data_IF_897089277735
#
_entry.id   IF_897089277735
#
_cell.length_a   1.000
_cell.length_b   1.000
_cell.length_c   1.000
_cell.angle_alpha   90.00
_cell.angle_beta   90.00
_cell.angle_gamma   90.00
#
_symmetry.space_group_name_H-M   'P 1'
#
loop_
_entity.id
_entity.type
_entity.pdbx_description
1 polymer ?
#
# COMPACT_ATOMS: atom_id res chain seq x y z
N UNK A 1 60.01 -34.27 74.56
CA UNK A 1 58.73 -35.18 75.10
C UNK A 1 58.30 -35.13 73.55
N UNK A 2 57.99 -35.85 72.63
CA UNK A 2 57.25 -36.61 72.35
C UNK A 2 56.03 -36.36 71.92
N UNK A 3 55.24 -36.17 70.71
CA UNK A 3 55.09 -37.08 69.63
C UNK A 3 54.93 -36.38 68.20
N UNK A 4 55.47 -37.04 67.27
CA UNK A 4 54.63 -36.79 65.75
C UNK A 4 53.62 -37.80 65.63
N UNK A 5 52.77 -36.86 64.98
CA UNK A 5 52.09 -37.95 63.76
C UNK A 5 51.08 -36.69 62.43
N UNK A 6 50.88 -37.82 61.67
CA UNK A 6 49.68 -36.90 60.96
C UNK A 6 50.12 -35.69 59.37
N UNK A 7 50.04 -35.45 58.43
CA UNK A 7 49.32 -36.08 57.44
C UNK A 7 49.95 -35.93 56.33
N UNK A 8 50.08 -37.29 55.05
CA UNK A 8 51.10 -36.63 53.92
C UNK A 8 49.18 -36.63 53.13
N UNK A 9 49.44 -35.24 52.39
CA UNK A 9 48.40 -34.88 51.26
C UNK A 9 49.23 -35.04 49.89
N UNK A 10 48.54 -35.53 48.93
CA UNK A 10 49.07 -35.96 47.40
C UNK A 10 48.83 -34.56 46.77
N UNK A 11 49.37 -33.70 46.36
CA UNK A 11 49.00 -32.72 45.66
C UNK A 11 48.70 -33.59 44.03
N UNK A 12 48.02 -33.44 44.02
CA UNK A 12 47.81 -34.30 42.24
C UNK A 12 47.52 -32.37 41.61
N UNK A 13 47.90 -32.31 40.14
CA UNK A 13 48.40 -31.27 39.61
C UNK A 13 47.35 -31.85 38.07
N UNK A 14 46.36 -31.28 38.23
CA UNK A 14 45.24 -31.51 36.88
C UNK A 14 45.53 -30.24 36.12
N UNK A 15 46.65 -30.40 34.74
CA UNK A 15 46.60 -29.97 33.45
C UNK A 15 45.74 -29.41 32.88
N UNK A 16 44.71 -28.21 32.58
CA UNK A 16 43.66 -28.16 31.87
C UNK A 16 44.36 -27.85 30.22
N UNK A 17 44.34 -28.74 29.25
CA UNK A 17 44.67 -28.03 28.40
C UNK A 17 43.83 -27.23 27.35
N UNK A 18 43.59 -26.08 27.34
CA UNK A 18 43.11 -25.15 26.41
C UNK A 18 43.28 -25.01 24.98
N UNK A 19 41.70 -25.90 24.34
CA UNK A 19 41.74 -26.32 22.78
C UNK A 19 41.48 -24.53 22.39
N UNK A 20 42.36 -23.96 21.65
CA UNK A 20 41.76 -22.61 20.97
C UNK A 20 40.99 -23.18 20.11
N UNK A 21 39.82 -23.47 20.29
CA UNK A 21 38.93 -23.57 18.41
C UNK A 21 38.77 -22.11 17.90
N UNK A 22 39.57 -22.25 17.10
CA UNK A 22 38.99 -21.34 15.62
C UNK A 22 37.99 -20.91 15.23
N UNK A 23 36.70 -20.12 16.00
CA UNK A 23 35.79 -19.80 15.37
C UNK A 23 35.80 -19.07 13.98
N UNK A 24 35.42 -20.13 12.93
CA UNK A 24 35.51 -19.32 11.45
C UNK A 24 34.44 -18.27 11.73
N UNK A 25 34.66 -17.15 11.43
CA UNK A 25 33.84 -16.01 10.95
C UNK A 25 33.86 -16.50 9.54
N UNK A 26 32.12 -16.50 8.99
CA UNK A 26 31.91 -16.51 7.69
C UNK A 26 32.06 -15.12 7.52
N UNK A 27 32.12 -14.95 6.32
CA UNK A 27 32.30 -13.46 6.11
C UNK A 27 30.29 -13.47 5.15
N UNK A 28 30.25 -12.24 5.83
CA UNK A 28 28.53 -11.58 5.37
C UNK A 28 28.75 -11.89 3.94
N UNK A 29 27.83 -12.44 3.29
CA UNK A 29 27.94 -12.58 2.00
C UNK A 29 27.09 -10.82 1.66
N UNK A 30 28.26 -10.51 0.56
CA UNK A 30 27.68 -9.49 -0.41
C UNK A 30 26.27 -9.37 -0.23
N UNK A 31 25.11 -8.43 -0.01
CA UNK A 31 23.98 -8.80 -0.47
C UNK A 31 23.96 -8.48 -1.97
N UNK A 32 23.14 -9.09 -2.74
CA UNK A 32 23.10 -9.13 -4.34
C UNK A 32 22.98 -7.39 -4.54
N UNK A 33 23.61 -7.30 -5.26
CA UNK A 33 22.91 -6.45 -5.98
C UNK A 33 21.50 -5.79 -6.38
N UNK A 34 20.35 -5.12 -5.64
CA UNK A 34 19.29 -4.77 -5.61
C UNK A 34 18.95 -4.37 -6.73
N UNK A 35 17.94 -5.75 -7.89
CA UNK A 35 17.54 -5.18 -9.42
C UNK A 35 16.66 -4.20 -9.04
N UNK A 36 15.72 -3.62 -8.09
CA UNK A 36 14.79 -2.57 -8.38
C UNK A 36 15.11 -1.10 -8.30
N UNK A 37 15.03 -0.98 -9.87
CA UNK A 37 15.22 0.23 -10.68
C UNK A 37 14.19 1.08 -10.49
N UNK A 38 12.84 0.57 -9.96
CA UNK A 38 11.40 1.68 -10.04
C UNK A 38 10.27 1.05 -8.90
N UNK A 39 9.62 1.84 -8.34
CA UNK A 39 8.66 1.85 -7.30
C UNK A 39 7.53 1.73 -7.84
N UNK A 40 6.06 1.09 -8.04
CA UNK A 40 4.90 1.70 -7.55
C UNK A 40 4.67 1.26 -6.24
N UNK A 41 3.92 1.94 -6.00
CA UNK A 41 2.97 2.04 -4.44
C UNK A 41 1.56 2.48 -4.82
N UNK A 42 0.84 1.24 -4.65
CA UNK A 42 -0.50 1.46 -4.59
C UNK A 42 -1.33 1.47 -3.51
N UNK A 43 -2.15 2.29 -3.06
CA UNK A 43 -3.27 2.73 -1.45
C UNK A 43 -4.69 2.52 -2.45
N UNK A 44 -5.34 1.33 -0.77
CA UNK A 44 -6.92 1.35 -1.52
C UNK A 44 -7.09 2.22 -0.41
N UNK A 45 -7.93 3.19 -0.10
CA UNK A 45 -8.65 3.98 1.13
C UNK A 45 -10.07 3.16 1.70
N UNK A 46 -9.85 3.21 2.42
CA UNK A 46 -11.17 2.15 3.21
C UNK A 46 -10.95 0.94 3.23
N UNK A 47 -10.02 0.33 2.59
CA UNK A 47 -10.42 -1.24 2.26
C UNK A 47 -9.65 -1.76 3.59
N UNK A 48 -11.25 -2.55 4.09
CA UNK A 48 -10.66 -3.01 5.94
C UNK A 48 -10.13 -4.60 5.30
N UNK A 49 -8.98 -4.91 6.20
CA UNK A 49 -8.25 -6.03 6.44
C UNK A 49 -9.16 -7.72 6.61
N UNK A 50 -10.41 -7.25 6.92
CA UNK A 50 -11.24 -8.49 6.56
C UNK A 50 -12.07 -8.81 5.38
N UNK A 51 -12.13 -8.19 4.80
CA UNK A 51 -12.24 -8.38 3.18
C UNK A 51 -11.10 -8.52 2.43
N UNK A 52 -10.13 -7.86 2.52
CA UNK A 52 -8.47 -8.66 2.06
C UNK A 52 -8.63 -9.91 2.49
N UNK A 53 -8.62 -10.36 3.44
CA UNK A 53 -8.02 -11.87 4.21
C UNK A 53 -9.15 -12.62 4.60
N UNK A 54 -10.93 -12.18 4.05
CA UNK A 54 -11.65 -13.04 4.40
C UNK A 54 -12.69 -13.32 3.45
N UNK A 55 -12.43 -11.68 2.52
CA UNK A 55 -13.90 -11.22 1.66
C UNK A 55 -14.75 -11.11 2.12
N UNK A 56 -15.63 -11.78 1.44
CA UNK A 56 -17.21 -10.91 1.55
C UNK A 56 -17.85 -11.31 3.23
N UNK A 57 -18.29 -10.38 3.93
CA UNK A 57 -18.46 -10.43 5.26
C UNK A 57 -19.96 -10.59 5.01
N UNK A 58 -20.16 -11.80 6.31
CA UNK A 58 -21.93 -12.63 6.11
C UNK A 58 -22.78 -11.29 7.05
N UNK A 59 -21.88 -10.78 7.42
CA UNK A 59 -22.64 -10.06 8.72
C UNK A 59 -22.96 -8.77 7.99
N UNK A 60 -22.54 -8.24 7.09
CA UNK A 60 -23.28 -7.29 6.33
C UNK A 60 -23.59 -7.90 4.86
N UNK A 61 -24.28 -9.01 4.61
CA UNK A 61 -24.53 -9.58 3.80
C UNK A 61 -26.36 -8.87 3.86
N UNK A 62 -26.52 -8.06 4.25
CA UNK A 62 -27.68 -7.71 4.64
C UNK A 62 -28.36 -6.58 4.25
N UNK A 63 -29.43 -5.93 4.34
CA UNK A 63 -29.95 -4.43 3.90
C UNK A 63 -29.67 -3.60 4.79
N UNK A 64 -30.17 -4.35 6.50
CA UNK A 64 -29.78 -3.47 8.01
C UNK A 64 -27.92 -2.99 8.05
N UNK A 65 -27.48 -3.72 8.30
CA UNK A 65 -25.62 -3.61 8.39
C UNK A 65 -25.25 -3.10 7.39
N UNK A 66 -25.33 -3.56 6.20
CA UNK A 66 -24.73 -3.47 4.98
C UNK A 66 -25.12 -2.74 3.65
N UNK A 67 -26.41 -2.05 3.86
CA UNK A 67 -27.35 -1.64 2.98
C UNK A 67 -27.27 -1.96 1.49
N UNK A 68 -27.11 -3.33 1.12
CA UNK A 68 -26.84 -4.15 0.36
C UNK A 68 -28.51 -4.48 -0.42
N UNK A 69 -28.74 -3.82 -1.54
CA UNK A 69 -29.66 -3.61 -2.15
C UNK A 69 -30.35 -5.16 -3.14
N UNK A 70 -29.44 -6.18 -3.56
CA UNK A 70 -29.03 -7.01 -4.54
C UNK A 70 -28.48 -8.28 -3.80
N UNK A 71 -28.97 -8.51 -2.83
CA UNK A 71 -28.71 -9.91 -1.65
C UNK A 71 -28.37 -10.75 -2.68
N UNK A 72 -29.24 -12.01 -3.11
CA UNK A 72 -29.06 -12.84 -4.32
C UNK A 72 -27.58 -12.68 -5.64
N UNK A 73 -27.51 -10.98 -5.88
CA UNK A 73 -26.46 -10.75 -6.92
C UNK A 73 -25.51 -10.81 -5.96
N UNK A 74 -25.53 -10.16 -5.05
CA UNK A 74 -24.01 -10.07 -4.59
C UNK A 74 -23.56 -11.59 -4.04
N UNK A 75 -23.99 -12.15 -3.06
CA UNK A 75 -24.08 -13.72 -2.87
C UNK A 75 -23.41 -14.47 -4.16
N UNK A 76 -23.79 -14.40 -5.05
CA UNK A 76 -23.89 -15.03 -6.27
C UNK A 76 -22.23 -14.67 -6.65
N UNK A 77 -22.00 -13.27 -6.41
CA UNK A 77 -20.86 -12.98 -6.91
C UNK A 77 -19.14 -13.21 -6.31
N UNK A 78 -19.57 -13.10 -4.96
CA UNK A 78 -18.56 -12.85 -4.10
C UNK A 78 -18.44 -13.82 -2.73
N UNK A 79 -19.81 -14.52 -2.60
CA UNK A 79 -19.81 -15.22 -1.21
C UNK A 79 -19.71 -16.67 -1.63
N UNK A 80 -18.71 -17.37 -0.86
CA UNK A 80 -18.19 -18.49 -0.99
C UNK A 80 -18.34 -19.42 0.32
N UNK A 81 -17.96 -20.80 0.56
CA UNK A 81 -17.91 -21.37 1.80
C UNK A 81 -16.92 -20.79 2.95
N UNK A 82 -15.30 -21.16 2.64
CA UNK A 82 -14.65 -20.50 2.60
C UNK A 82 -13.90 -19.15 2.88
N UNK A 83 -13.03 -18.80 4.00
CA UNK A 83 -12.53 -17.38 3.72
C UNK A 83 -11.56 -16.80 2.49
N UNK A 84 -10.68 -17.92 1.94
CA UNK A 84 -10.18 -17.83 1.03
C UNK A 84 -10.49 -18.02 -0.28
N UNK A 85 -11.67 -18.97 -0.66
CA UNK A 85 -12.68 -19.06 -1.84
C UNK A 85 -12.94 -17.32 -2.34
N UNK A 86 -13.51 -17.08 -0.67
CA UNK A 86 -14.32 -15.72 -0.60
C UNK A 86 -13.29 -14.45 -1.08
N UNK A 87 -12.16 -14.46 -0.67
CA UNK A 87 -10.76 -13.24 -0.87
C UNK A 87 -10.60 -13.62 -2.63
N UNK A 88 -10.57 -14.70 -2.44
CA UNK A 88 -9.98 -14.94 -4.14
C UNK A 88 -11.32 -14.57 -5.45
N UNK A 89 -12.12 -14.81 -4.92
CA UNK A 89 -13.79 -14.31 -5.67
C UNK A 89 -13.66 -12.63 -5.61
N UNK A 90 -13.15 -11.76 -4.57
CA UNK A 90 -13.27 -10.42 -4.34
C UNK A 90 -11.93 -10.11 -4.98
N UNK A 91 -11.01 -10.45 -4.54
CA UNK A 91 -9.73 -9.92 -5.55
C UNK A 91 -8.87 -10.83 -6.39
N UNK A 92 -9.34 -11.19 -6.94
CA UNK A 92 -8.55 -12.54 -7.52
C UNK A 92 -7.08 -12.56 -7.77
N UNK A 93 -6.67 -10.99 -8.59
CA UNK A 93 -5.38 -10.61 -8.83
C UNK A 93 -4.37 -10.80 -7.59
N UNK A 94 -4.80 -10.03 -6.79
CA UNK A 94 -4.28 -10.22 -5.70
C UNK A 94 -3.74 -11.58 -5.02
N UNK A 95 -4.81 -12.13 -4.84
CA UNK A 95 -4.78 -13.52 -4.09
C UNK A 95 -3.76 -14.54 -4.84
N UNK A 96 -4.43 -14.47 -5.98
CA UNK A 96 -3.35 -15.61 -7.37
C UNK A 96 -2.21 -14.78 -7.88
N UNK A 97 -1.93 -13.92 -7.92
CA UNK A 97 -0.47 -13.33 -8.71
C UNK A 97 0.29 -12.56 -7.19
N UNK A 98 -0.44 -11.49 -6.91
CA UNK A 98 0.39 -10.76 -6.10
C UNK A 98 1.13 -11.54 -4.85
N UNK A 99 -0.21 -12.13 -3.92
CA UNK A 99 0.37 -12.89 -2.86
C UNK A 99 0.92 -14.32 -3.26
N UNK A 100 0.98 -14.81 -4.87
CA UNK A 100 1.90 -16.04 -5.01
C UNK A 100 3.09 -15.85 -5.36
N UNK A 101 3.49 -14.76 -5.64
CA UNK A 101 4.96 -13.90 -6.08
C UNK A 101 5.89 -13.09 -5.49
N UNK A 102 4.82 -12.94 -4.23
CA UNK A 102 5.21 -11.70 -3.18
C UNK A 102 5.06 -11.86 -1.46
N UNK A 103 4.87 -11.49 -0.88
CA UNK A 103 4.93 -11.33 0.60
C UNK A 103 3.45 -10.53 1.46
N UNK A 104 2.66 -11.35 1.57
CA UNK A 104 1.26 -10.17 2.66
C UNK A 104 1.66 -10.11 3.52
N UNK A 105 1.21 -9.25 4.41
CA UNK A 105 1.32 -8.89 6.07
C UNK A 105 0.26 -8.04 6.33
N UNK A 106 -0.01 -8.50 7.65
CA UNK A 106 -1.58 -8.05 8.00
C UNK A 106 -2.56 -8.80 8.43
N UNK A 107 -2.42 -10.29 8.40
CA UNK A 107 -3.62 -11.14 8.89
C UNK A 107 -3.26 -11.61 10.47
N UNK A 108 -3.90 -10.51 10.68
CA UNK A 108 -4.15 -11.02 12.70
C UNK A 108 -4.63 -12.48 12.68
N UNK A 109 -5.14 -12.72 12.04
CA UNK A 109 -6.02 -14.66 12.59
C UNK A 109 -4.67 -15.76 12.06
N UNK A 110 -3.48 -15.11 11.56
CA UNK A 110 -2.10 -15.30 11.29
C UNK A 110 -1.10 -15.23 12.09
N UNK A 111 -1.37 -14.26 13.24
CA UNK A 111 -0.49 -13.53 13.96
C UNK A 111 0.75 -12.65 13.57
N UNK A 112 0.26 -12.21 12.03
CA UNK A 112 0.84 -10.96 11.23
C UNK A 112 -0.12 -9.87 11.71
N UNK A 113 0.40 -8.84 12.45
CA UNK A 113 -0.48 -7.42 12.77
C UNK A 113 0.52 -6.29 12.25
N UNK A 114 -0.31 -5.31 11.03
CA UNK A 114 0.17 -4.30 11.10
C UNK A 114 -0.53 -3.45 11.70
N UNK A 115 -0.18 -2.01 11.85
CA UNK A 115 -1.27 -1.18 12.72
C UNK A 115 -0.27 0.59 12.51
N UNK A 116 -0.89 0.92 11.68
CA UNK A 116 -0.67 2.60 12.38
C UNK A 116 -0.23 2.86 13.35
N UNK A 117 0.68 4.02 14.02
CA UNK A 117 0.99 4.45 15.12
C UNK A 117 0.53 5.69 15.71
N UNK A 118 -0.36 6.39 14.69
CA UNK A 118 -0.72 8.05 14.88
C UNK A 118 -1.99 8.14 15.62
N UNK A 119 -2.14 6.89 15.92
CA UNK A 119 -3.47 6.71 16.95
C UNK A 119 -4.42 7.85 16.49
N UNK A 120 -5.16 7.86 15.14
CA UNK A 120 -6.00 8.20 14.55
C UNK A 120 -6.66 7.36 13.63
N UNK A 121 -7.99 7.28 13.58
CA UNK A 121 -8.34 6.21 12.65
C UNK A 121 -8.90 6.98 11.36
N UNK A 122 -8.50 8.22 10.80
CA UNK A 122 -9.50 8.85 9.11
C UNK A 122 -7.52 9.11 8.30
N UNK A 123 -8.11 9.23 7.43
CA UNK A 123 -7.29 9.58 6.22
C UNK A 123 -6.13 9.91 5.98
N UNK A 124 -5.84 11.51 6.26
CA UNK A 124 -4.29 11.98 6.21
C UNK A 124 -3.72 11.90 6.92
N UNK A 125 -3.79 11.60 8.27
CA UNK A 125 -2.78 11.11 9.49
C UNK A 125 -2.14 9.91 9.20
N UNK A 126 -2.94 8.83 8.28
CA UNK A 126 -2.53 7.14 8.27
C UNK A 126 -1.96 7.48 6.98
N UNK A 127 -2.19 8.23 5.90
CA UNK A 127 -1.34 8.62 4.64
C UNK A 127 -0.18 8.90 4.96
N UNK A 128 0.30 10.41 5.98
CA UNK A 128 1.45 10.86 5.95
C UNK A 128 2.31 9.49 6.82
N UNK A 129 1.59 8.68 7.71
CA UNK A 129 2.20 7.63 8.02
C UNK A 129 3.21 6.82 7.40
N UNK A 130 2.32 6.54 6.08
CA UNK A 130 2.29 5.50 5.21
C UNK A 130 3.55 6.18 4.27
N UNK A 131 3.84 7.62 3.97
CA UNK A 131 4.89 8.42 3.29
C UNK A 131 5.46 9.47 3.67
N UNK A 132 5.73 9.25 4.87
CA UNK A 132 6.83 9.45 5.92
C UNK A 132 7.20 8.58 6.25
N UNK A 133 7.05 7.08 6.60
CA UNK A 133 7.44 6.51 7.97
C UNK A 133 7.11 6.67 9.25
N UNK A 134 6.95 7.73 9.81
CA UNK A 134 6.37 7.93 10.70
C UNK A 134 5.23 8.93 11.72
N UNK A 135 4.71 8.54 12.84
CA UNK A 135 3.33 9.83 13.02
C UNK A 135 3.75 10.67 13.21
N UNK A 136 3.04 12.05 13.10
CA UNK A 136 2.87 13.44 13.93
C UNK A 136 1.80 14.30 14.25
N UNK A 137 1.97 14.49 15.86
CA UNK A 137 0.82 15.02 16.19
C UNK A 137 -0.16 16.17 15.66
N UNK A 138 0.64 16.81 14.99
CA UNK A 138 0.33 17.69 14.61
C UNK A 138 -0.49 17.82 12.97
N UNK A 139 -0.73 16.23 12.76
CA UNK A 139 -1.54 15.98 11.27
C UNK A 139 -2.77 15.63 12.00
N UNK A 140 -3.77 16.07 12.17
CA UNK A 140 -4.80 15.65 13.30
C UNK A 140 -6.77 16.13 12.31
N UNK A 141 -6.01 16.51 11.38
CA UNK A 141 -7.47 16.51 10.45
C UNK A 141 -7.22 15.82 9.26
N UNK A 142 -7.92 16.22 8.11
CA UNK A 142 -7.92 15.94 6.77
C UNK A 142 -8.07 17.45 5.81
N UNK A 143 -8.12 18.31 6.64
CA UNK A 143 -7.65 19.77 6.27
C UNK A 143 -6.67 19.94 5.15
N UNK A 144 -7.31 20.95 3.90
CA UNK A 144 -6.13 20.98 3.26
C UNK A 144 -5.23 22.13 3.43
N UNK A 145 -4.15 21.52 4.59
CA UNK A 145 -3.18 22.02 5.15
C UNK A 145 -1.88 21.74 4.64
N UNK A 146 -0.74 22.03 4.64
CA UNK A 146 0.45 21.22 3.79
C UNK A 146 0.71 20.46 4.79
N UNK A 147 1.58 18.97 4.43
CA UNK A 147 2.23 18.13 5.54
C UNK A 147 3.71 18.90 5.92
N UNK A 148 3.92 19.10 6.96
CA UNK A 148 5.15 20.18 7.30
C UNK A 148 5.94 18.85 7.07
N UNK A 149 6.12 17.53 7.04
CA UNK A 149 7.39 16.56 6.96
C UNK A 149 7.44 15.84 5.80
N UNK A 150 8.79 15.79 5.22
CA UNK A 150 9.22 15.63 3.97
C UNK A 150 8.88 14.02 3.72
N UNK A 151 7.87 13.57 3.00
CA UNK A 151 7.86 12.27 2.29
C UNK A 151 9.22 11.24 1.45
N UNK A 152 8.79 10.33 2.05
CA UNK A 152 9.32 9.37 0.54
C UNK A 152 9.30 9.76 -0.51
N UNK A 153 8.63 10.29 -1.19
CA UNK A 153 8.55 10.95 -2.79
C UNK A 153 9.13 12.05 -2.35
N UNK A 154 8.93 12.83 -1.41
CA UNK A 154 9.64 14.22 -1.99
C UNK A 154 10.85 14.19 -1.71
N UNK A 155 11.78 13.13 -0.72
CA UNK A 155 13.01 13.15 -0.64
C UNK A 155 13.31 12.29 -1.67
N UNK A 156 13.23 11.25 -2.63
CA UNK A 156 13.30 10.75 -3.93
C UNK A 156 13.56 11.51 -4.72
N UNK A 157 12.21 12.62 -4.76
CA UNK A 157 12.29 13.42 -6.10
C UNK A 157 13.43 14.32 -6.06
N UNK A 158 14.13 14.41 -4.69
CA UNK A 158 15.49 15.40 -4.59
C UNK A 158 16.01 14.42 -5.04
N UNK A 159 17.00 13.38 -5.36
CA UNK A 159 17.93 12.99 -5.11
C UNK A 159 18.17 12.63 -7.23
N UNK A 160 19.38 12.77 -7.85
CA UNK A 160 19.62 13.14 -8.92
C UNK A 160 19.30 12.04 -9.64
N UNK A 161 19.26 11.05 -9.48
CA UNK A 161 18.41 9.50 -10.09
C UNK A 161 17.23 9.50 -10.41
N UNK A 162 15.99 10.58 -9.53
CA UNK A 162 14.87 10.74 -9.56
C UNK A 162 13.99 11.59 -10.16
N UNK A 163 15.13 12.93 -10.33
CA UNK A 163 14.89 14.31 -10.58
C UNK A 163 14.11 14.11 -11.81
N UNK A 164 12.34 14.50 -11.90
CA UNK A 164 11.65 14.91 -12.23
C UNK A 164 10.99 13.28 -12.98
N UNK A 165 11.47 12.07 -12.00
CA UNK A 165 10.95 10.66 -12.28
C UNK A 165 9.82 10.05 -11.39
N UNK A 166 9.42 11.08 -10.27
CA UNK A 166 8.45 10.75 -9.37
C UNK A 166 7.21 11.35 -9.82
N UNK A 167 6.09 10.60 -9.66
CA UNK A 167 4.35 11.44 -9.83
C UNK A 167 3.45 10.52 -8.65
N UNK A 168 2.31 11.40 -8.78
CA UNK A 168 1.08 10.84 -8.09
C UNK A 168 0.05 10.77 -8.18
N UNK A 169 -0.83 9.87 -8.68
CA UNK A 169 -2.02 9.99 -8.91
C UNK A 169 -2.83 9.93 -8.16
N UNK A 170 -4.61 10.18 -7.56
CA UNK A 170 -5.11 9.80 -6.51
C UNK A 170 -6.34 9.92 -6.63
N UNK A 171 -7.48 9.18 -5.98
CA UNK A 171 -8.62 10.06 -6.74
C UNK A 171 -9.87 10.73 -5.52
N UNK A 172 -8.71 11.12 -4.37
CA UNK A 172 -8.89 12.32 -3.13
C UNK A 172 -8.57 13.26 -3.38
N UNK A 173 -9.10 14.44 -3.15
CA UNK A 173 -8.17 15.65 -3.17
C UNK A 173 -7.55 16.13 -2.20
N UNK A 174 -7.33 15.60 -1.44
CA UNK A 174 -6.04 16.34 -0.38
C UNK A 174 -5.20 15.49 -0.43
N UNK A 175 -4.46 14.73 -1.40
CA UNK A 175 -3.17 14.25 -1.85
C UNK A 175 -2.06 15.90 -1.82
N UNK A 176 -2.64 16.45 -2.52
CA UNK A 176 -1.34 17.58 -2.72
C UNK A 176 -0.66 18.18 -1.65
N UNK A 177 -1.88 18.21 -0.68
CA UNK A 177 -1.24 18.63 0.56
C UNK A 177 -0.56 17.97 1.48
N UNK A 178 -1.28 16.28 1.23
CA UNK A 178 -0.33 15.36 1.82
C UNK A 178 1.07 15.14 1.73
N UNK A 179 1.36 15.02 0.16
CA UNK A 179 2.33 14.80 -0.35
C UNK A 179 3.50 16.24 -0.39
N UNK A 180 2.26 17.46 -0.38
CA UNK A 180 3.35 18.77 -0.27
C UNK A 180 3.81 18.96 -1.58
N UNK A 181 2.84 19.59 -2.10
CA UNK A 181 3.15 19.51 -4.04
C UNK A 181 3.81 20.93 -4.56
N UNK A 182 3.42 21.87 -3.75
CA UNK A 182 4.43 22.79 -4.31
C UNK A 182 6.08 22.61 -3.28
N UNK A 183 6.05 22.03 -2.27
CA UNK A 183 7.17 22.48 -2.00
C UNK A 183 7.82 21.43 -2.21
N UNK A 184 7.71 20.00 -2.58
CA UNK A 184 7.99 19.22 -3.60
C UNK A 184 8.23 19.14 -5.22
N UNK A 185 7.71 20.43 -5.89
CA UNK A 185 7.28 19.70 -6.99
C UNK A 185 7.12 18.78 -7.52
N UNK A 186 6.52 17.61 -7.36
CA UNK A 186 6.02 16.50 -7.71
C UNK A 186 4.41 16.75 -8.89
N UNK A 187 5.04 16.09 -9.42
CA UNK A 187 3.31 15.86 -10.07
C UNK A 187 2.26 14.84 -9.28
N UNK A 188 1.12 15.84 -9.06
CA UNK A 188 0.26 15.15 -8.06
C UNK A 188 -0.98 15.47 -9.05
N UNK A 189 -1.36 14.49 -9.97
CA UNK A 189 -2.95 14.88 -10.25
C UNK A 189 -4.08 13.90 -9.24
N UNK A 190 -5.38 14.33 -8.82
CA UNK A 190 -5.98 14.67 -7.67
C UNK A 190 -7.79 14.74 -7.73
N UNK A 191 -8.52 14.28 -7.33
CA UNK A 191 -9.72 14.72 -7.06
C UNK A 191 -10.06 14.89 -8.67
N UNK A 192 -11.34 15.78 -8.44
CA UNK A 192 -12.02 16.25 -9.80
C UNK A 192 -10.81 17.05 -10.41
N UNK A 193 -9.25 17.42 -10.49
CA UNK A 193 -8.64 18.41 -11.43
C UNK A 193 -9.08 17.12 -13.00
N UNK A 194 -8.19 18.13 -13.94
CA UNK A 194 -8.25 18.18 -15.05
C UNK A 194 -7.06 16.57 -15.18
N UNK A 195 -7.61 15.74 -16.18
CA UNK A 195 -6.74 14.94 -16.52
C UNK A 195 -5.39 15.76 -16.95
N UNK A 196 -4.36 15.57 -17.15
CA UNK A 196 -3.15 16.52 -17.68
C UNK A 196 -2.80 16.35 -19.13
N UNK A 197 -2.94 17.11 -19.84
CA UNK A 197 -3.17 17.37 -21.32
C UNK A 197 -1.60 16.82 -21.57
N UNK A 198 -0.81 16.54 -21.18
CA UNK A 198 0.66 16.11 -21.60
C UNK A 198 0.52 14.63 -22.54
N UNK A 199 -0.28 13.84 -22.21
CA UNK A 199 -1.37 12.45 -23.52
C UNK A 199 -1.47 13.88 -24.95
N UNK A 200 -1.65 12.78 -26.02
CA UNK A 200 -2.44 13.06 -27.29
C UNK A 200 -3.65 13.47 -26.69
N UNK A 201 -3.52 14.92 -27.28
CA UNK A 201 -4.68 15.67 -27.02
C UNK A 201 -6.02 15.27 -27.33
N UNK A 202 -5.95 14.70 -28.80
CA UNK A 202 -6.99 13.95 -28.75
C UNK A 202 -7.95 13.32 -27.94
N UNK A 203 -7.17 12.16 -27.27
CA UNK A 203 -6.99 11.76 -26.02
C UNK A 203 -7.58 12.55 -24.49
N UNK A 204 -6.85 13.01 -24.40
CA UNK A 204 -6.97 13.93 -22.74
C UNK A 204 -8.33 15.12 -23.58
N UNK A 205 -8.44 15.82 -24.42
CA UNK A 205 -9.99 16.02 -24.94
C UNK A 205 -11.08 15.35 -24.44
N UNK A 206 -10.89 13.98 -24.85
CA UNK A 206 -12.08 13.18 -24.64
C UNK A 206 -12.22 12.59 -23.60
N UNK A 207 -11.16 11.90 -22.63
CA UNK A 207 -11.43 11.96 -21.15
C UNK A 207 -11.96 13.00 -20.67
N UNK A 208 -11.72 14.63 -20.97
CA UNK A 208 -11.70 15.55 -20.11
C UNK A 208 -13.53 16.01 -20.43
N UNK A 209 -13.80 15.10 -21.34
CA UNK A 209 -15.59 15.68 -21.63
C UNK A 209 -16.41 14.46 -21.14
N UNK A 210 -15.73 13.13 -21.11
CA UNK A 210 -16.28 12.59 -20.33
C UNK A 210 -16.64 12.84 -18.60
N UNK A 211 -15.36 13.10 -17.96
CA UNK A 211 -14.95 13.20 -16.84
C UNK A 211 -16.00 14.73 -16.56
N UNK A 212 -16.36 15.86 -17.30
CA UNK A 212 -17.15 16.65 -17.18
C UNK A 212 -18.89 16.18 -17.14
N UNK A 213 -18.77 15.14 -18.07
CA UNK A 213 -20.46 14.88 -17.89
C UNK A 213 -20.30 13.83 -16.85
N UNK A 214 -19.68 13.04 -16.65
CA UNK A 214 -20.15 12.17 -15.23
C UNK A 214 -20.52 13.00 -13.78
N UNK A 215 -21.60 12.00 -13.36
CA UNK A 215 -22.08 12.72 -11.92
C UNK A 215 -21.12 12.57 -11.03
N UNK A 216 -21.04 13.69 -10.38
CA UNK A 216 -20.04 13.86 -8.87
C UNK A 216 -20.67 12.91 -7.76
N UNK A 217 -20.39 11.88 -7.40
CA UNK A 217 -21.19 11.41 -6.51
C UNK A 217 -20.30 12.17 -4.76
N UNK A 218 -19.72 12.42 -5.15
CA UNK A 218 -18.63 12.71 -3.82
C UNK A 218 -17.46 14.23 -4.82
N UNK A 219 -17.81 15.24 -3.63
CA UNK A 219 -17.29 16.74 -3.77
C UNK A 219 -15.90 16.64 -3.94
N UNK A 220 -15.10 15.79 -2.91
CA UNK A 220 -13.17 15.93 -2.97
C UNK A 220 -13.08 14.48 -3.66
N UNK A 221 -13.74 13.10 -4.19
CA UNK A 221 -13.75 12.13 -4.77
C UNK A 221 -14.00 11.67 -6.24
N UNK A 222 -13.07 11.88 -6.63
CA UNK A 222 -13.35 11.27 -8.54
C UNK A 222 -13.45 9.63 -8.30
N UNK A 223 -13.91 9.25 -9.11
CA UNK A 223 -13.68 7.96 -9.78
C UNK A 223 -12.92 7.21 -9.70
N UNK A 224 -12.33 6.00 -9.16
CA UNK A 224 -11.01 5.18 -9.80
C UNK A 224 -10.60 5.00 -10.78
N UNK A 225 -11.55 4.63 -11.76
CA UNK A 225 -11.46 4.40 -13.13
C UNK A 225 -10.69 5.75 -13.99
N UNK A 226 -11.27 7.06 -13.50
CA UNK A 226 -10.37 8.00 -14.12
C UNK A 226 -9.16 8.36 -13.26
N UNK A 227 -9.10 8.19 -11.86
CA UNK A 227 -7.42 8.39 -11.38
C UNK A 227 -6.54 6.84 -12.36
N UNK A 228 -6.79 5.97 -12.68
CA UNK A 228 -6.45 4.60 -13.73
C UNK A 228 -6.01 5.58 -14.86
N UNK A 229 -6.83 6.19 -15.61
CA UNK A 229 -6.70 6.50 -17.01
C UNK A 229 -5.33 7.70 -16.75
N UNK A 230 -5.81 8.46 -15.62
CA UNK A 230 -4.53 9.49 -15.95
C UNK A 230 -2.91 9.01 -15.90
N UNK A 231 -3.36 7.72 -14.64
CA UNK A 231 -2.01 7.26 -14.28
C UNK A 231 -1.02 6.66 -15.88
N UNK A 232 -2.14 6.06 -16.33
CA UNK A 232 -1.51 5.21 -17.75
C UNK A 232 -1.59 6.26 -18.70
N UNK A 233 -2.41 7.35 -19.03
CA UNK A 233 -2.20 8.20 -19.80
C UNK A 233 -0.35 9.27 -19.43
N UNK A 234 0.10 9.42 -18.24
CA UNK A 234 1.37 9.67 -17.80
C UNK A 234 2.60 8.65 -17.88
N UNK A 235 1.92 7.64 -17.57
CA UNK A 235 2.95 6.91 -18.19
C UNK A 235 4.02 6.57 -19.58
N UNK A 236 3.06 6.85 -20.41
CA UNK A 236 3.22 6.41 -21.85
C UNK A 236 4.23 7.49 -22.14
N UNK A 237 4.09 8.95 -21.39
CA UNK A 237 5.35 10.27 -22.11
C UNK A 237 6.28 10.48 -20.91
N UNK A 238 6.01 9.91 -19.56
CA UNK A 238 6.99 10.51 -18.72
C UNK A 238 7.88 9.08 -17.96
N UNK A 239 7.15 7.99 -17.63
CA UNK A 239 8.10 6.78 -17.22
C UNK A 239 8.54 7.36 -15.64
N UNK A 240 7.64 7.71 -14.94
CA UNK A 240 8.34 7.99 -13.85
C UNK A 240 8.99 6.63 -12.99
N UNK A 241 10.01 6.43 -12.31
CA UNK A 241 10.65 5.47 -11.70
C UNK A 241 10.16 5.54 -10.18
N UNK A 242 9.25 6.59 -9.81
CA UNK A 242 8.77 6.31 -8.82
C UNK A 242 7.12 6.67 -8.72
N UNK A 243 5.93 6.33 -8.74
CA UNK A 243 4.57 6.41 -9.12
C UNK A 243 4.14 6.27 -7.91
N UNK A 244 3.15 6.71 -7.10
CA UNK A 244 2.44 6.70 -6.21
C UNK A 244 0.86 6.49 -6.53
N UNK A 245 -0.44 5.33 -6.43
CA UNK A 245 -1.28 5.45 -7.05
C UNK A 245 -2.25 5.52 -5.83
N UNK A 246 -3.54 5.95 -5.49
CA UNK A 246 -4.58 6.32 -4.41
C UNK A 246 -5.88 6.20 -4.81
N UNK A 247 -6.20 5.42 -4.22
CA UNK A 247 -7.64 4.88 -5.54
C UNK A 247 -8.79 4.90 -3.96
N UNK A 248 -9.96 5.84 -3.82
CA UNK A 248 -10.89 5.95 -2.79
C UNK A 248 -12.14 5.03 -3.09
N UNK A 249 -12.42 4.55 -3.81
CA UNK A 249 -13.97 4.42 -3.94
C UNK A 249 -14.73 3.27 -2.76
N UNK A 250 -13.53 2.86 -2.06
CA UNK A 250 -14.07 1.94 -1.13
C UNK A 250 -14.31 2.58 0.29
N UNK A 251 -14.03 3.72 0.09
CA UNK A 251 -14.07 4.22 1.45
C UNK A 251 -14.87 5.18 1.50
N UNK A 252 -15.24 5.36 0.41
CA UNK A 252 -16.87 6.56 -0.39
C UNK A 252 -17.78 5.53 0.05
N UNK A 253 -18.03 4.68 -0.64
CA UNK A 253 -19.05 3.60 -0.53
C UNK A 253 -19.07 2.94 0.62
N UNK A 254 -17.94 3.22 1.59
CA UNK A 254 -18.00 2.38 2.96
C UNK A 254 -18.97 3.48 3.69
N UNK A 255 -18.48 4.57 3.36
CA UNK A 255 -19.46 5.92 4.24
C UNK A 255 -20.64 6.07 4.28
N UNK A 256 -21.24 5.54 2.73
CA UNK A 256 -22.57 5.50 2.55
C UNK A 256 -23.21 3.69 2.77
N UNK A 257 -22.44 3.49 3.74
CA UNK A 257 -23.17 2.18 4.10
C UNK A 257 -23.62 0.87 2.97
N UNK A 258 -22.89 1.51 1.90
CA UNK A 258 -23.00 0.53 0.52
C UNK A 258 -21.99 -0.62 0.76
N UNK A 259 -22.39 -1.73 1.36
CA UNK A 259 -21.69 -2.89 1.13
C UNK A 259 -21.32 -3.51 0.02
N UNK A 260 -22.34 -3.28 -0.98
CA UNK A 260 -22.60 -4.14 -2.45
C UNK A 260 -21.92 -3.25 -3.31
N UNK A 261 -21.55 -1.75 -3.38
CA UNK A 261 -20.90 -0.99 -3.89
C UNK A 261 -19.32 -1.16 -3.44
N UNK A 262 -18.80 -1.21 -1.99
CA UNK A 262 -17.79 -1.23 -1.64
C UNK A 262 -17.01 -2.68 -1.92
N UNK A 263 -17.72 -3.59 -2.29
CA UNK A 263 -17.38 -4.80 -2.81
C UNK A 263 -17.05 -4.87 -4.14
N UNK A 264 -17.83 -4.04 -5.10
CA UNK A 264 -17.37 -3.95 -6.41
C UNK A 264 -16.42 -2.90 -6.32
N UNK A 265 -16.22 -1.68 -5.87
CA UNK A 265 -15.32 -1.45 -5.82
C UNK A 265 -13.47 -1.86 -5.26
N UNK A 266 -14.01 -2.22 -4.79
CA UNK A 266 -12.55 -3.20 -4.05
C UNK A 266 -12.39 -4.77 -5.76
N UNK A 267 -13.26 -5.33 -5.76
CA UNK A 267 -13.18 -5.73 -7.24
C UNK A 267 -12.57 -5.48 -8.51
N UNK A 268 -12.85 -4.37 -8.52
CA UNK A 268 -12.82 -3.05 -9.50
C UNK A 268 -11.63 -2.94 -9.18
N UNK A 269 -10.79 -2.21 -8.13
CA UNK A 269 -9.35 -1.88 -7.80
C UNK A 269 -8.32 -2.92 -8.18
N UNK A 270 -8.83 -3.97 -7.31
CA UNK A 270 -8.13 -5.02 -7.88
C UNK A 270 -7.62 -5.26 -9.46
N UNK A 271 -8.67 -5.57 -10.22
CA UNK A 271 -8.86 -5.37 -11.81
C UNK A 271 -7.59 -4.20 -11.96
N UNK A 272 -7.82 -2.88 -11.17
CA UNK A 272 -7.22 -1.91 -12.50
C UNK A 272 -5.53 -1.96 -11.90
N UNK A 273 -5.66 -2.59 -10.87
CA UNK A 273 -4.18 -2.92 -10.19
C UNK A 273 -3.68 -4.26 -11.37
N UNK A 274 -4.33 -4.86 -11.86
CA UNK A 274 -3.99 -5.87 -12.63
C UNK A 274 -3.51 -5.53 -13.87
N UNK A 275 -4.31 -4.45 -14.43
CA UNK A 275 -3.81 -4.25 -15.76
C UNK A 275 -2.81 -2.82 -15.45
N UNK A 276 -2.73 -2.35 -14.34
CA UNK A 276 -1.42 -1.33 -14.31
C UNK A 276 -0.40 -2.30 -13.91
N UNK A 277 -0.43 -2.86 -13.26
CA UNK A 277 1.05 -4.03 -13.18
C UNK A 277 1.07 -5.03 -14.50
N UNK A 278 0.22 -5.43 -15.38
CA UNK A 278 0.70 -5.93 -16.74
C UNK A 278 1.22 -4.85 -17.85
N UNK A 279 0.68 -3.53 -17.51
CA UNK A 279 1.27 -3.19 -18.58
C UNK A 279 2.71 -2.11 -18.17
N UNK A 280 3.12 -2.50 -16.91
CA UNK A 280 4.30 -2.16 -16.55
C UNK A 280 5.30 -3.30 -16.88
N UNK A 281 4.83 -4.16 -16.74
CA UNK A 281 5.50 -5.40 -16.84
C UNK A 281 5.72 -5.74 -18.73
N UNK A 282 4.67 -5.07 -19.43
CA UNK A 282 4.90 -5.00 -20.60
C UNK A 282 5.98 -3.69 -21.79
N UNK A 283 6.72 -3.33 -20.24
CA UNK A 283 7.25 -2.13 -20.99
C UNK A 283 8.82 -2.40 -20.18
N UNK A 284 9.74 -2.57 -21.59
CA UNK A 284 11.33 -3.33 -21.07
C UNK A 284 12.20 -2.33 -19.90
N UNK A 285 11.47 -1.18 -19.58
CA UNK A 285 11.93 -0.37 -18.78
C UNK A 285 11.49 -0.63 -17.29
N UNK A 286 10.44 -1.85 -17.05
CA UNK A 286 10.03 -1.86 -15.89
C UNK A 286 9.65 -3.50 -15.19
#
# INVERSE_FOLDING_TARGET
MSDSRGLRQLAGVILFSFVAGAVAVTPARAAEPLQSENVLLVTLDGLRWQELFGGCDEGLLNKESGGVRDIPALKSRFWRETAEARREALMPYFWKTIAAQGQVFGDATRNSTVRVTNGRNFSYPGYSEILCGFSDPRIDSNDKVNNPNVTMLEWLHQKPAFTRRVAAFASWDVFPWIINAERSGIHVNSGWQPIDPAVEAARAAVLGDVTGDLPRLWDGVRYDALTYQATLDYLKDHRPRLLFVSLGETDDFAHEGRYDLYLDSAFRNDRLIERLWNHLQSLPEY
#
